data_IF_593213518559
#
_entry.id   IF_593213518559
#
_cell.length_a   1.000
_cell.length_b   1.000
_cell.length_c   1.000
_cell.angle_alpha   90.00
_cell.angle_beta   90.00
_cell.angle_gamma   90.00
#
_symmetry.space_group_name_H-M   'P 1'
#
loop_
_entity.id
_entity.type
_entity.pdbx_description
1 polymer ?
#
# COMPACT_ATOMS: atom_id res chain seq x y z
N UNK A 1 1.71 14.74 -7.36
CA UNK A 1 3.09 15.29 -7.83
C UNK A 1 4.37 14.90 -7.52
N UNK A 2 4.58 13.55 -7.07
CA UNK A 2 5.79 12.24 -7.13
C UNK A 2 6.54 12.68 -8.49
N UNK A 3 5.94 13.14 -9.61
CA UNK A 3 6.81 12.99 -11.23
C UNK A 3 7.00 14.25 -11.34
N UNK A 4 6.96 15.50 -10.43
CA UNK A 4 7.57 17.15 -10.74
C UNK A 4 9.02 17.07 -11.00
N UNK A 5 9.79 16.23 -10.04
CA UNK A 5 11.10 16.37 -9.58
C UNK A 5 12.01 15.65 -10.16
N UNK A 6 11.33 14.52 -10.98
CA UNK A 6 12.63 13.54 -11.94
C UNK A 6 13.20 14.00 -12.98
N UNK A 7 14.33 13.55 -12.79
CA UNK A 7 15.46 14.42 -13.99
C UNK A 7 15.43 13.50 -15.04
N UNK A 8 15.58 14.52 -16.40
CA UNK A 8 14.97 13.67 -18.02
C UNK A 8 15.26 12.75 -18.39
N UNK A 9 15.71 11.77 -17.38
CA UNK A 9 16.26 10.64 -18.16
C UNK A 9 15.90 8.87 -16.99
N UNK A 10 14.53 9.19 -17.25
CA UNK A 10 14.07 7.70 -16.25
C UNK A 10 12.76 7.54 -17.31
N UNK A 11 12.96 6.53 -17.41
CA UNK A 11 11.98 5.42 -17.80
C UNK A 11 10.73 5.31 -17.06
N UNK A 12 9.70 5.97 -17.32
CA UNK A 12 8.11 6.03 -16.29
C UNK A 12 7.32 4.71 -17.04
N UNK A 13 6.81 4.45 -16.02
CA UNK A 13 5.54 3.08 -16.22
C UNK A 13 4.45 3.35 -15.49
N UNK A 14 3.23 3.30 -15.55
CA UNK A 14 2.25 3.71 -14.57
C UNK A 14 1.10 2.67 -15.43
N UNK A 15 0.65 1.64 -14.45
CA UNK A 15 -0.10 0.91 -14.55
C UNK A 15 -1.25 1.17 -13.94
N UNK A 16 -2.85 1.01 -14.10
CA UNK A 16 -3.59 1.55 -13.46
C UNK A 16 -5.17 1.37 -14.45
N UNK A 17 -5.90 0.98 -13.62
CA UNK A 17 -7.21 0.44 -14.75
C UNK A 17 -8.07 1.31 -14.65
N UNK A 18 -8.03 2.09 -14.19
CA UNK A 18 -9.03 3.42 -13.85
C UNK A 18 -8.33 5.09 -14.73
N UNK A 19 -7.12 4.90 -15.00
CA UNK A 19 -6.57 6.15 -15.01
C UNK A 19 -6.41 6.44 -16.69
N UNK A 20 -7.19 5.62 -17.73
CA UNK A 20 -8.29 5.97 -18.70
C UNK A 20 -8.39 7.41 -19.45
N UNK A 21 -9.20 8.32 -18.22
CA UNK A 21 -9.07 9.27 -17.94
C UNK A 21 -8.59 10.73 -18.06
N UNK A 22 -7.53 10.31 -17.35
CA UNK A 22 -6.44 10.84 -17.04
C UNK A 22 -5.18 10.94 -17.73
N UNK A 23 -5.14 10.16 -18.61
CA UNK A 23 -4.20 9.51 -20.00
C UNK A 23 -3.55 10.88 -21.05
N UNK A 24 -4.49 11.79 -21.61
CA UNK A 24 -3.38 13.10 -21.66
C UNK A 24 -2.20 13.78 -20.36
N UNK A 25 -2.60 14.00 -19.05
CA UNK A 25 -1.91 14.02 -18.16
C UNK A 25 -0.71 13.23 -18.17
N UNK A 26 -0.72 11.80 -18.07
CA UNK A 26 0.40 10.97 -18.69
C UNK A 26 1.50 11.21 -19.61
N UNK A 27 0.57 11.31 -20.68
CA UNK A 27 1.17 11.79 -21.69
C UNK A 27 1.94 12.89 -21.95
N UNK A 28 1.53 14.15 -21.26
CA UNK A 28 2.80 15.22 -21.21
C UNK A 28 3.83 15.59 -20.12
N UNK A 29 3.31 14.12 -19.16
CA UNK A 29 4.61 13.85 -18.61
C UNK A 29 5.41 13.17 -19.11
N UNK A 30 5.46 12.30 -20.28
CA UNK A 30 6.42 11.17 -20.54
C UNK A 30 6.10 9.87 -20.15
N UNK A 31 5.25 9.53 -19.56
CA UNK A 31 4.98 8.75 -18.35
C UNK A 31 4.39 7.40 -19.35
N UNK A 32 4.70 5.92 -19.51
CA UNK A 32 4.08 5.13 -20.22
C UNK A 32 2.90 4.73 -19.77
N UNK A 33 1.83 4.41 -20.23
CA UNK A 33 0.93 4.48 -19.40
C UNK A 33 0.05 3.29 -20.06
N UNK A 34 -0.29 1.94 -18.68
CA UNK A 34 -0.72 0.53 -19.20
C UNK A 34 -2.21 0.52 -18.55
N UNK A 35 -3.37 0.96 -19.57
CA UNK A 35 -4.52 0.85 -18.28
C UNK A 35 -5.42 -0.42 -18.71
N UNK A 36 -4.72 -1.24 -17.31
CA UNK A 36 -4.68 -2.39 -16.85
C UNK A 36 -4.49 -2.58 -15.16
N UNK A 37 -5.15 -4.21 -15.13
CA UNK A 37 -4.21 -4.35 -13.66
C UNK A 37 -3.14 -4.66 -13.93
N UNK A 38 -2.34 -4.68 -12.57
CA UNK A 38 -1.23 -4.93 -12.69
C UNK A 38 -0.67 -6.33 -12.78
N UNK A 39 -0.16 -6.67 -13.31
CA UNK A 39 0.72 -8.09 -13.50
C UNK A 39 1.92 -8.52 -14.43
N UNK A 40 2.73 -9.04 -14.08
CA UNK A 40 4.18 -9.11 -14.97
C UNK A 40 3.87 -9.42 -16.93
N UNK A 41 2.64 -10.48 -16.69
CA UNK A 41 2.05 -10.55 -18.25
C UNK A 41 1.15 -9.42 -18.68
N UNK A 42 0.72 -8.71 -17.89
CA UNK A 42 0.10 -7.16 -18.48
C UNK A 42 1.46 -6.08 -19.08
N UNK A 43 2.61 -5.87 -18.09
CA UNK A 43 3.11 -4.90 -18.90
C UNK A 43 3.84 -5.79 -19.98
N UNK A 44 4.60 -6.81 -20.03
CA UNK A 44 5.12 -7.72 -21.38
C UNK A 44 4.57 -7.73 -22.12
N UNK A 45 3.03 -7.57 -22.11
CA UNK A 45 2.28 -7.68 -23.49
C UNK A 45 2.48 -6.03 -23.99
N UNK A 46 1.95 -5.02 -23.04
CA UNK A 46 2.47 -3.54 -23.33
C UNK A 46 3.79 -3.06 -24.07
N UNK A 47 5.25 -3.65 -23.83
CA UNK A 47 6.59 -3.71 -24.35
C UNK A 47 6.77 -4.84 -25.78
N UNK A 48 7.28 -4.33 -26.42
CA UNK A 48 7.65 -4.97 -27.75
C UNK A 48 8.42 -6.31 -27.13
N UNK A 49 8.52 -7.46 -28.24
CA UNK A 49 9.52 -8.32 -27.56
C UNK A 49 10.56 -8.82 -27.16
N UNK A 50 11.12 -7.79 -27.91
CA UNK A 50 12.80 -7.69 -27.21
C UNK A 50 13.10 -6.89 -25.84
N UNK A 51 12.11 -5.84 -25.80
CA UNK A 51 12.11 -5.71 -24.18
C UNK A 51 11.70 -6.64 -23.43
N UNK A 52 10.70 -7.66 -23.76
CA UNK A 52 9.81 -8.62 -22.73
C UNK A 52 10.74 -8.96 -21.80
N UNK A 53 11.48 -9.82 -22.21
CA UNK A 53 12.89 -10.32 -21.70
C UNK A 53 13.97 -10.03 -21.24
N UNK A 54 14.09 -8.59 -21.06
CA UNK A 54 15.16 -7.92 -20.12
C UNK A 54 14.63 -6.71 -19.33
N UNK A 55 13.26 -6.36 -19.80
CA UNK A 55 12.48 -5.34 -18.88
C UNK A 55 12.85 -5.66 -17.07
N UNK A 56 13.79 -5.41 -16.63
CA UNK A 56 13.40 -5.09 -15.10
C UNK A 56 13.46 -3.50 -14.73
N UNK A 57 12.92 -3.25 -13.50
CA UNK A 57 12.46 -2.01 -12.45
C UNK A 57 13.24 -1.44 -11.46
N UNK A 58 13.96 -0.61 -11.53
CA UNK A 58 15.09 -0.27 -10.02
C UNK A 58 14.04 0.21 -9.18
N UNK A 59 12.98 1.13 -9.51
CA UNK A 59 12.35 1.19 -8.42
C UNK A 59 10.82 0.82 -8.81
N UNK A 60 9.98 0.34 -7.79
CA UNK A 60 8.74 -0.09 -8.23
C UNK A 60 7.69 0.62 -7.05
N UNK A 61 6.29 1.20 -7.27
CA UNK A 61 5.84 1.98 -5.86
C UNK A 61 4.46 0.98 -6.22
N UNK A 62 3.38 1.37 -4.72
CA UNK A 62 2.62 1.19 -4.80
C UNK A 62 1.81 1.50 -3.64
N UNK A 63 1.11 2.81 -3.83
CA UNK A 63 0.29 3.86 -2.83
C UNK A 63 -0.68 3.14 -2.50
N UNK A 64 -1.38 3.20 -1.45
CA UNK A 64 -2.73 2.70 -1.23
C UNK A 64 -3.65 2.18 -2.00
N UNK A 65 -3.05 0.81 -2.56
CA UNK A 65 -4.03 0.05 -3.16
C UNK A 65 -4.03 -1.89 -2.98
N UNK A 66 -2.65 -1.73 -2.56
CA UNK A 66 -2.16 -3.18 -1.63
C UNK A 66 -3.57 -3.89 -0.61
N UNK A 67 -4.13 -3.35 0.01
CA UNK A 67 -4.65 -3.54 0.87
C UNK A 67 -6.49 -3.93 0.04
N UNK A 68 -6.59 -3.48 -1.66
CA UNK A 68 -7.26 -4.02 -2.10
C UNK A 68 -7.73 -5.17 -3.30
N UNK A 69 -6.13 -5.48 -3.25
CA UNK A 69 -5.93 -6.87 -3.89
C UNK A 69 -6.64 -8.24 -3.45
N UNK A 70 -7.17 -8.83 -4.19
CA UNK A 70 -7.73 -10.32 -3.86
C UNK A 70 -6.49 -11.61 -4.08
N UNK A 71 -4.89 -11.28 -5.04
CA UNK A 71 -4.61 -12.07 -4.81
C UNK A 71 -2.91 -11.26 -4.22
N UNK A 72 -2.82 -10.96 -3.22
CA UNK A 72 -1.11 -10.20 -3.14
C UNK A 72 -0.05 -11.37 -3.33
N UNK A 73 -0.36 -12.71 -3.02
CA UNK A 73 0.60 -13.68 -3.67
C UNK A 73 1.06 -13.87 -5.09
N UNK A 74 -0.10 -13.70 -5.92
CA UNK A 74 0.30 -13.29 -7.22
C UNK A 74 0.91 -12.26 -7.48
N UNK A 75 0.54 -10.97 -6.80
CA UNK A 75 1.07 -9.75 -6.95
C UNK A 75 2.62 -9.53 -6.58
N UNK A 76 3.22 -9.83 -5.16
CA UNK A 76 4.30 -10.11 -4.54
C UNK A 76 5.57 -11.26 -5.88
N UNK A 77 4.68 -12.21 -6.03
CA UNK A 77 5.67 -12.87 -7.18
C UNK A 77 6.21 -12.40 -8.75
N UNK A 78 4.78 -11.61 -8.99
CA UNK A 78 5.39 -10.69 -10.00
C UNK A 78 6.08 -8.98 -9.85
N UNK A 79 5.94 -8.75 -8.83
CA UNK A 79 6.67 -7.83 -7.79
C UNK A 79 8.33 -8.37 -7.86
N UNK A 80 8.59 -9.34 -7.68
CA UNK A 80 9.98 -9.90 -7.71
C UNK A 80 10.53 -10.36 -9.03
N UNK A 81 9.46 -10.31 -10.02
CA UNK A 81 9.83 -10.86 -11.03
C UNK A 81 10.28 -9.27 -12.37
N UNK A 82 9.69 -8.74 -11.80
CA UNK A 82 9.80 -7.20 -11.94
C UNK A 82 11.02 -6.55 -11.99
N UNK A 83 11.50 -6.81 -10.75
CA UNK A 83 12.38 -5.82 -9.65
C UNK A 83 13.65 -6.05 -9.96
N UNK A 84 14.84 -5.78 -10.38
CA UNK A 84 16.28 -5.87 -10.06
C UNK A 84 16.48 -6.48 -9.46
N UNK A 85 17.86 -7.20 -9.60
CA UNK A 85 18.17 -7.99 -8.54
C UNK A 85 18.59 -6.33 -7.47
N UNK A 86 18.63 -5.48 -7.05
CA UNK A 86 19.12 -4.33 -6.10
C UNK A 86 18.08 -3.12 -6.13
N UNK A 87 16.98 -3.53 -7.29
CA UNK A 87 15.86 -2.98 -7.19
C UNK A 87 14.75 -2.48 -5.77
N UNK A 88 13.98 -1.51 -5.79
CA UNK A 88 13.06 -1.18 -4.62
C UNK A 88 11.49 -1.36 -4.95
N UNK A 89 10.66 -2.11 -4.04
CA UNK A 89 9.76 -2.06 -4.11
C UNK A 89 9.16 -1.15 -2.59
N UNK A 90 8.34 -0.09 -3.35
CA UNK A 90 8.08 0.94 -1.90
C UNK A 90 6.73 0.78 -2.13
N UNK A 91 5.84 -0.06 -1.07
CA UNK A 91 4.36 0.24 -0.75
C UNK A 91 4.21 0.67 0.71
N UNK A 92 2.65 1.62 -0.13
CA UNK A 92 1.96 2.01 1.24
C UNK A 92 0.92 1.50 1.56
N UNK A 93 0.25 1.33 2.71
CA UNK A 93 -1.06 0.72 2.85
C UNK A 93 -1.44 0.90 4.20
N UNK A 94 -2.93 0.97 4.52
CA UNK A 94 -3.64 1.50 5.97
C UNK A 94 -3.34 0.15 6.65
N UNK A 95 -2.31 0.67 7.47
CA UNK A 95 -1.92 0.07 8.81
C UNK A 95 -2.94 -0.50 10.14
N UNK A 96 -3.42 -1.50 10.10
CA UNK A 96 -4.61 -1.97 10.86
C UNK A 96 -4.13 -1.36 12.72
N UNK A 97 -2.71 -1.43 13.12
CA UNK A 97 -2.70 -1.26 14.53
C UNK A 97 -3.02 0.51 14.81
N UNK A 98 -2.51 0.96 13.44
CA UNK A 98 -2.72 2.52 13.42
C UNK A 98 -4.32 2.50 13.17
N UNK A 99 -5.23 2.06 12.51
CA UNK A 99 -6.41 1.89 12.63
C UNK A 99 -7.53 1.79 13.66
N UNK A 100 -6.58 1.04 14.86
CA UNK A 100 -7.11 0.34 16.08
C UNK A 100 -6.92 1.61 17.16
N UNK A 101 -5.69 1.91 16.93
CA UNK A 101 -5.09 3.25 17.49
C UNK A 101 -6.18 4.76 17.25
N UNK A 102 -6.01 4.68 15.96
CA UNK A 102 -6.75 6.34 15.62
C UNK A 102 -8.05 6.21 15.80
N UNK A 103 -8.80 5.21 15.49
CA UNK A 103 -10.04 4.85 15.99
C UNK A 103 -11.00 5.42 14.30
N UNK A 104 -9.75 5.15 13.28
CA UNK A 104 -10.34 5.18 12.00
C UNK A 104 -11.55 4.21 11.32
N UNK A 105 -12.59 3.88 11.78
CA UNK A 105 -13.41 2.34 11.13
C UNK A 105 -13.94 3.08 10.01
N UNK A 106 -14.15 4.16 9.73
CA UNK A 106 -14.31 4.80 8.06
C UNK A 106 -13.92 4.08 7.12
N UNK A 107 -12.33 3.46 7.63
CA UNK A 107 -11.45 2.65 6.78
C UNK A 107 -11.93 1.12 6.58
N UNK A 108 -13.07 0.78 7.60
CA UNK A 108 -14.03 -0.76 7.38
C UNK A 108 -14.54 -0.37 6.52
N UNK A 109 -14.38 -1.11 5.25
CA UNK A 109 -15.32 -0.97 4.07
C UNK A 109 -15.22 -1.85 3.50
N UNK A 110 -15.65 -2.06 2.27
CA UNK A 110 -16.44 -3.34 1.24
C UNK A 110 -15.17 -3.30 0.66
N UNK A 111 -14.84 -2.04 -0.22
CA UNK A 111 -13.34 -2.10 -0.80
C UNK A 111 -12.15 -2.38 -0.46
N UNK A 112 -12.07 -2.52 1.17
CA UNK A 112 -10.72 -2.78 1.46
C UNK A 112 -10.58 -4.70 2.05
N UNK A 113 -10.30 -5.49 1.20
CA UNK A 113 -9.97 -7.29 0.78
C UNK A 113 -9.49 -7.44 2.45
N UNK A 114 -8.31 -6.62 2.65
CA UNK A 114 -7.55 -6.89 3.85
C UNK A 114 -6.74 -5.76 4.33
N UNK A 115 -6.64 -6.32 5.85
CA UNK A 115 -6.47 -5.33 6.77
C UNK A 115 -4.86 -5.74 7.26
N UNK A 116 -3.57 -5.16 7.02
CA UNK A 116 -2.06 -5.30 7.24
C UNK A 116 -1.56 -4.87 8.38
N UNK A 117 -1.13 -5.82 9.10
CA UNK A 117 -0.17 -5.53 9.84
C UNK A 117 1.05 -5.98 9.42
N UNK A 118 2.67 -5.07 9.75
CA UNK A 118 4.08 -5.62 9.36
C UNK A 118 3.98 -7.42 9.26
N UNK A 119 3.19 -8.03 10.44
CA UNK A 119 3.85 -9.47 10.78
C UNK A 119 3.20 -10.43 9.61
N UNK A 120 1.96 -9.86 8.80
CA UNK A 120 1.08 -10.51 8.03
C UNK A 120 1.85 -10.06 6.46
N UNK A 121 1.72 -8.97 6.49
CA UNK A 121 2.54 -8.95 5.20
C UNK A 121 4.13 -9.05 4.93
N UNK A 122 4.95 -9.27 5.71
CA UNK A 122 6.17 -9.92 5.90
C UNK A 122 5.73 -11.39 5.61
N UNK A 123 5.34 -12.14 5.97
CA UNK A 123 5.31 -13.60 6.07
C UNK A 123 4.80 -13.30 4.37
N UNK A 124 3.66 -12.55 3.53
CA UNK A 124 3.23 -12.72 2.48
C UNK A 124 4.52 -12.49 1.49
N UNK A 125 5.45 -11.39 1.78
CA UNK A 125 6.72 -11.12 0.83
C UNK A 125 7.87 -12.28 0.83
N UNK A 126 7.77 -12.94 1.77
CA UNK A 126 9.24 -13.76 2.63
C UNK A 126 9.01 -14.81 1.60
N UNK A 127 7.77 -15.47 1.48
CA UNK A 127 7.47 -16.53 0.42
C UNK A 127 8.14 -16.73 -1.04
N UNK A 128 7.70 -15.01 -1.53
CA UNK A 128 8.03 -14.69 -2.52
C UNK A 128 9.35 -14.33 -3.13
N UNK A 129 10.29 -14.25 -2.21
CA UNK A 129 12.19 -14.20 -2.16
C UNK A 129 12.17 -12.55 -2.15
N UNK A 130 11.34 -12.31 -1.47
CA UNK A 130 11.24 -10.66 -0.92
C UNK A 130 11.76 -10.18 0.66
N UNK A 131 11.89 -9.05 0.87
CA UNK A 131 12.43 -8.34 2.67
C UNK A 131 11.80 -7.31 2.54
N UNK A 132 11.65 -7.04 3.52
CA UNK A 132 11.42 -5.87 4.28
C UNK A 132 12.57 -5.37 4.74
N UNK A 133 12.95 -3.73 4.23
CA UNK A 133 14.03 -3.48 4.62
C UNK A 133 13.83 -2.12 6.00
N UNK A 134 13.02 -1.24 5.30
CA UNK A 134 12.74 -0.44 6.59
C UNK A 134 11.15 0.06 6.11
N UNK A 135 10.32 0.57 7.52
CA UNK A 135 9.31 0.94 7.23
C UNK A 135 9.20 2.25 8.17
N UNK A 136 7.97 3.20 7.60
CA UNK A 136 7.87 4.38 8.31
C UNK A 136 6.39 4.49 8.36
N UNK A 137 5.70 5.70 9.00
CA UNK A 137 4.25 5.62 9.38
C UNK A 137 4.10 7.02 8.74
N UNK A 138 2.67 7.20 8.66
CA UNK A 138 2.40 9.09 7.85
C UNK A 138 0.72 8.47 8.66
N UNK A 139 0.14 9.65 8.41
CA UNK A 139 -1.16 10.06 8.68
C UNK A 139 -2.26 9.93 7.32
N UNK A 140 -1.96 9.27 6.46
CA UNK A 140 -2.98 8.86 5.30
C UNK A 140 -3.86 8.16 6.09
N UNK A 141 -4.71 7.87 5.32
CA UNK A 141 -6.01 7.68 5.44
C UNK A 141 -6.16 7.18 7.11
N UNK A 142 -5.78 7.80 8.01
CA UNK A 142 -5.98 7.67 8.94
C UNK A 142 -4.92 7.34 9.78
N UNK A 143 -4.16 6.87 9.15
CA UNK A 143 -2.60 5.95 9.35
C UNK A 143 -2.21 4.96 8.42
N UNK A 144 -1.14 5.42 7.76
CA UNK A 144 -0.64 4.41 6.58
C UNK A 144 0.76 3.49 7.03
N UNK A 145 1.31 2.50 6.68
CA UNK A 145 2.64 2.40 6.76
C UNK A 145 3.24 2.08 5.74
N UNK A 146 4.06 2.67 5.36
CA UNK A 146 5.33 2.86 3.95
C UNK A 146 6.40 1.53 4.52
N UNK A 147 6.60 1.13 3.85
CA UNK A 147 7.17 -0.25 3.89
C UNK A 147 8.10 -0.24 2.70
N UNK A 148 9.81 -0.24 2.54
CA UNK A 148 10.83 -0.35 2.23
C UNK A 148 11.00 -1.76 1.75
N UNK A 149 10.89 -2.37 0.35
CA UNK A 149 11.12 -3.83 0.34
C UNK A 149 12.43 -4.21 -0.87
N UNK A 150 12.62 -5.31 -0.74
CA UNK A 150 13.89 -5.49 -1.82
C UNK A 150 13.59 -7.16 -1.87
N UNK A 151 14.75 -7.71 -2.38
CA UNK A 151 15.26 -9.05 -3.01
C UNK A 151 15.82 -9.62 -2.04
N UNK A 152 15.77 -10.48 -1.36
CA UNK A 152 16.27 -11.28 -0.26
C UNK A 152 17.50 -11.26 -0.50
N UNK A 153 18.14 -11.65 -1.53
CA UNK A 153 19.61 -11.40 -2.19
C UNK A 153 20.09 -10.01 -2.46
N UNK A 154 19.43 -8.80 -2.48
CA UNK A 154 19.93 -7.62 -2.64
C UNK A 154 20.95 -7.20 -1.82
N UNK A 155 22.23 -6.44 -2.02
CA UNK A 155 23.13 -5.99 -1.28
C UNK A 155 22.40 -4.39 -0.24
N UNK A 156 21.19 -4.58 -0.29
CA UNK A 156 20.54 -3.71 1.09
C UNK A 156 20.32 -4.58 2.74
N UNK A 157 20.49 -4.10 3.65
CA UNK A 157 20.55 -4.45 5.02
C UNK A 157 19.22 -4.02 5.55
N UNK A 158 18.95 -5.22 6.22
CA UNK A 158 17.33 -4.80 6.89
C UNK A 158 17.85 -4.01 8.00
N UNK A 159 17.19 -2.96 8.88
CA UNK A 159 17.08 -2.04 9.46
C UNK A 159 16.00 -2.67 11.06
N UNK A 160 17.01 -3.66 11.44
CA UNK A 160 16.55 -4.93 12.38
C UNK A 160 15.88 -4.08 13.48
N UNK A 161 17.05 -2.89 14.71
CA UNK A 161 16.08 -2.33 15.23
C UNK A 161 14.69 -1.99 14.97
N UNK A 162 14.06 -1.20 14.09
CA UNK A 162 12.79 -0.54 13.72
C UNK A 162 11.98 -1.56 13.56
N UNK A 163 12.50 -3.00 12.48
CA UNK A 163 11.49 -3.75 12.18
C UNK A 163 11.31 -4.86 13.58
N UNK A 164 11.78 -4.51 14.47
CA UNK A 164 11.66 -5.52 15.49
C UNK A 164 10.87 -4.67 16.82
N UNK A 165 11.50 -3.75 16.60
CA UNK A 165 10.02 -2.52 17.51
C UNK A 165 9.05 -2.70 16.83
N UNK A 166 8.43 -2.74 15.74
CA UNK A 166 7.44 -2.73 15.19
C UNK A 166 6.45 -3.88 15.25
N UNK A 167 7.04 -5.07 14.92
CA UNK A 167 6.82 -6.45 15.59
C UNK A 167 6.88 -6.65 16.79
N UNK A 168 7.06 -5.87 17.67
CA UNK A 168 6.96 -6.29 19.21
C UNK A 168 5.56 -5.47 20.00
N UNK A 169 5.68 -3.76 19.11
CA UNK A 169 4.40 -3.28 19.47
C UNK A 169 3.05 -4.00 18.96
N UNK A 170 3.17 -4.34 17.53
CA UNK A 170 1.70 -5.97 17.15
C UNK A 170 1.71 -6.93 17.82
N UNK A 171 2.16 -7.47 18.45
CA UNK A 171 2.62 -8.53 19.58
C UNK A 171 1.41 -8.20 20.89
N UNK A 172 1.19 -6.94 21.16
CA UNK A 172 0.42 -6.35 22.10
C UNK A 172 -0.89 -6.14 21.77
N UNK A 173 -1.09 -6.30 20.84
CA UNK A 173 -2.32 -6.52 20.05
C UNK A 173 -2.87 -7.74 20.31
N UNK A 174 -4.62 -7.55 20.78
CA UNK A 174 -5.20 -8.79 21.39
C UNK A 174 -6.38 -8.72 21.99
N UNK A 175 -7.61 -9.41 22.03
CA UNK A 175 -8.52 -9.06 21.66
C UNK A 175 -9.35 -8.14 23.11
N UNK A 176 -9.08 -7.80 24.55
CA UNK A 176 -8.84 -6.48 24.63
C UNK A 176 -8.87 -5.88 24.04
N UNK A 177 -7.29 -5.51 22.96
CA UNK A 177 -7.94 -4.05 21.93
C UNK A 177 -8.95 -3.94 21.12
N UNK A 178 -9.42 -5.26 20.50
CA UNK A 178 -10.47 -4.57 20.07
C UNK A 178 -12.01 -4.59 20.49
N UNK A 179 -11.35 -5.34 22.07
CA UNK A 179 -13.12 -4.60 23.11
C UNK A 179 -12.85 -2.87 22.92
N UNK A 180 -11.98 -2.50 23.08
CA UNK A 180 -11.62 -1.37 23.41
C UNK A 180 -11.99 -0.32 22.12
N UNK A 181 -11.52 -0.91 20.77
CA UNK A 181 -11.80 -0.21 19.93
C UNK A 181 -13.42 -0.11 19.83
N UNK A 182 -14.09 -1.27 19.80
CA UNK A 182 -15.52 -1.35 19.61
C UNK A 182 -16.39 -0.66 20.86
N UNK A 183 -15.79 -0.35 21.87
CA UNK A 183 -16.31 0.22 22.82
C UNK A 183 -16.04 2.06 22.40
N UNK A 184 -15.14 2.07 21.91
CA UNK A 184 -14.57 3.81 21.44
C UNK A 184 -15.37 4.02 20.68
N UNK A 185 -16.11 2.98 19.47
CA UNK A 185 -17.17 3.30 18.47
C UNK A 185 -18.56 3.63 19.34
N UNK A 186 -19.03 2.66 19.90
CA UNK A 186 -20.20 2.91 20.30
C UNK A 186 -20.20 3.96 21.32
N UNK A 187 -19.16 4.51 21.30
CA UNK A 187 -18.98 5.89 22.36
C UNK A 187 -19.51 6.99 21.60
N UNK A 188 -18.40 6.82 20.41
CA UNK A 188 -19.02 7.97 19.13
C UNK A 188 -20.45 8.09 18.79
N UNK A 189 -20.63 6.83 18.42
CA UNK A 189 -22.19 6.72 18.00
C UNK A 189 -23.31 6.64 19.03
N UNK A 190 -23.33 7.23 20.36
CA UNK A 190 -23.72 7.40 21.88
C UNK A 190 -23.70 9.32 21.31
N UNK A 191 -22.38 9.61 21.33
CA UNK A 191 -22.21 11.32 21.27
C UNK A 191 -23.28 11.90 20.23
N UNK A 192 -22.97 11.36 18.98
CA UNK A 192 -23.82 11.50 17.39
C UNK A 192 -24.79 11.60 17.65
N UNK A 193 -24.96 10.20 18.13
CA UNK A 193 -27.00 10.79 18.54
C UNK A 193 -27.66 11.33 19.52
N UNK A 194 -26.64 11.68 20.50
CA UNK A 194 -27.14 12.57 21.73
C UNK A 194 -26.67 13.91 20.75
N UNK A 195 -26.32 14.57 19.89
CA UNK A 195 -25.72 15.80 19.13
C UNK A 195 -27.38 15.95 18.49
N UNK A 196 -27.66 14.67 17.27
CA UNK A 196 -28.54 14.51 16.21
C UNK A 196 -30.13 14.87 17.08
N UNK A 197 -30.29 14.05 17.87
CA UNK A 197 -31.46 14.50 18.86
C UNK A 197 -31.64 16.07 19.62
N UNK A 198 -30.60 16.53 19.86
CA UNK A 198 -30.74 17.56 20.18
C UNK A 198 -31.08 18.96 19.48
N UNK A 199 -30.24 18.46 18.54
CA UNK A 199 -30.35 19.67 17.62
C UNK A 199 -31.80 19.33 15.98
N UNK A 200 -32.81 20.26 16.43
CA UNK A 200 -33.80 20.19 15.45
C UNK A 200 -33.39 20.85 14.13
N UNK A 201 -32.62 21.65 13.79
CA UNK A 201 -32.07 21.79 12.51
C UNK A 201 -31.62 21.36 11.24
N UNK A 202 -32.37 21.55 10.84
CA UNK A 202 -31.77 20.91 9.24
C UNK A 202 -30.37 20.65 8.77
N UNK A 203 -29.87 19.21 8.98
CA UNK A 203 -28.29 18.64 9.18
C UNK A 203 -28.39 18.45 7.53
N UNK A 204 -27.52 19.08 6.42
CA UNK A 204 -26.45 18.27 5.67
C UNK A 204 -25.67 17.56 5.52
N UNK A 205 -25.22 16.53 5.27
CA UNK A 205 -23.71 15.84 5.33
C UNK A 205 -23.46 15.72 3.52
#
# INVERSE_FOLDING_TARGET
NLFKNYKKNLDLFAIDPSAEKFKKSFQDKKINLIVDYFSKERIYNYLNSEEKVKKKFSLITSFAMFYDINDPNSFCKDINKLLEKDGLWIVEFSYFPLLLKNLTYDQINHEHVTYYTLTIFQKIIDKHGLKAIDISFNEINGGSAEVIVSKKGSRYKVNKSKISKVLEEERLINESSYKKFNDRIDNVKKVVQFFLKKNTKKIVG
#
